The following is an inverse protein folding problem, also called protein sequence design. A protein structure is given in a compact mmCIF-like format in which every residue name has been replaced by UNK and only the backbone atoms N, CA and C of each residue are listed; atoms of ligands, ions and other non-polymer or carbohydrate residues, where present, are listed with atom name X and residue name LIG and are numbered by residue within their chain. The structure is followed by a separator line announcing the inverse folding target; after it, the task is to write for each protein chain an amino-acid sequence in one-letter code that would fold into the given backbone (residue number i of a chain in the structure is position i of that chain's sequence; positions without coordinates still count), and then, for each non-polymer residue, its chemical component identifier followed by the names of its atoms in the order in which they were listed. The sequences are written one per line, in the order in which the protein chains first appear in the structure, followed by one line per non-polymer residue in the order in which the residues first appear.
data_IF_530712165241
#
_entry.id   IF_530712165241
#
_cell.length_a   1.000
_cell.length_b   1.000
_cell.length_c   1.000
_cell.angle_alpha   90.00
_cell.angle_beta   90.00
_cell.angle_gamma   90.00
#
_symmetry.space_group_name_H-M   'P 1'
#
loop_
_entity.id
_entity.type
_entity.pdbx_description
1 polymer ?
#
# COMPACT_ATOMS: atom_id res chain seq x y z
N UNK A 1 18.79 20.73 -11.69
CA UNK A 1 18.54 19.21 -11.75
C UNK A 1 17.17 18.85 -12.53
N UNK A 2 17.47 17.92 -13.50
CA UNK A 2 16.29 17.69 -14.18
C UNK A 2 14.84 16.96 -13.12
N UNK A 3 13.59 17.56 -13.56
CA UNK A 3 12.74 17.45 -13.06
C UNK A 3 12.54 15.62 -13.08
N UNK A 4 11.29 15.03 -12.03
CA UNK A 4 11.11 13.65 -11.74
C UNK A 4 10.54 13.44 -13.63
N UNK A 5 9.71 14.12 -14.42
CA UNK A 5 9.56 13.91 -15.23
C UNK A 5 10.17 13.48 -16.57
N UNK A 6 11.99 14.65 -16.69
CA UNK A 6 12.72 13.91 -17.68
C UNK A 6 13.31 12.83 -17.48
N UNK A 7 13.45 12.23 -16.44
CA UNK A 7 13.75 11.26 -15.53
C UNK A 7 13.43 10.05 -16.33
N UNK A 8 12.14 10.17 -16.31
CA UNK A 8 11.14 8.86 -16.91
C UNK A 8 10.84 9.06 -18.73
N UNK A 9 11.48 8.04 -19.06
CA UNK A 9 11.13 7.62 -20.56
C UNK A 9 9.89 7.78 -20.98
N UNK A 10 8.93 6.88 -20.27
CA UNK A 10 7.47 6.88 -20.42
C UNK A 10 6.71 7.82 -20.27
N UNK A 11 7.35 9.36 -19.72
CA UNK A 11 6.58 10.62 -20.14
C UNK A 11 7.08 11.16 -20.65
N UNK A 12 7.58 11.41 -21.62
CA UNK A 12 8.43 11.73 -22.61
C UNK A 12 7.47 12.15 -24.22
N UNK A 13 6.82 11.36 -24.28
CA UNK A 13 5.61 11.74 -25.60
C UNK A 13 3.89 11.52 -25.02
N UNK A 14 4.21 11.53 -23.74
CA UNK A 14 2.80 10.69 -23.17
C UNK A 14 2.12 11.56 -21.88
N UNK A 15 0.90 11.59 -21.74
CA UNK A 15 0.16 12.45 -20.34
C UNK A 15 -0.17 10.99 -19.78
N UNK A 16 0.99 10.82 -19.06
CA UNK A 16 0.50 9.27 -18.11
C UNK A 16 -0.02 9.77 -16.39
N UNK A 17 -1.29 9.03 -16.48
CA UNK A 17 -2.06 9.41 -15.18
C UNK A 17 -2.26 8.04 -14.31
N UNK A 18 -2.13 7.34 -15.02
CA UNK A 18 -2.27 5.61 -14.37
C UNK A 18 -1.16 5.12 -13.26
N UNK A 19 -0.96 5.71 -12.07
CA UNK A 19 -0.18 6.15 -11.32
C UNK A 19 -0.64 4.59 -9.76
N UNK A 20 -1.55 5.32 -10.20
CA UNK A 20 -2.85 4.19 -9.23
C UNK A 20 -2.48 2.57 -9.81
N UNK A 21 -1.90 2.56 -11.03
CA UNK A 21 -1.80 1.06 -11.19
C UNK A 21 -0.34 0.44 -11.18
N UNK A 22 0.50 1.41 -11.84
CA UNK A 22 1.52 1.27 -11.77
C UNK A 22 2.37 3.51 -12.31
N UNK A 23 3.51 3.31 -11.22
CA UNK A 23 4.23 4.68 -11.34
C UNK A 23 5.41 4.32 -12.92
N UNK A 24 5.87 5.48 -13.68
CA UNK A 24 7.28 5.12 -14.49
C UNK A 24 8.46 4.90 -13.83
N UNK A 25 8.73 4.12 -13.74
CA UNK A 25 10.37 4.05 -13.51
C UNK A 25 11.42 4.81 -13.63
N UNK A 26 12.36 5.32 -12.96
CA UNK A 26 13.30 6.22 -13.61
C UNK A 26 14.41 6.12 -14.06
N UNK A 27 14.95 6.73 -15.20
CA UNK A 27 16.13 5.60 -15.79
C UNK A 27 17.00 5.33 -14.62
N UNK A 28 17.33 6.53 -13.78
CA UNK A 28 18.64 6.41 -12.65
C UNK A 28 18.28 5.53 -11.35
N UNK A 29 17.05 5.03 -11.53
CA UNK A 29 16.53 3.84 -10.59
C UNK A 29 16.27 1.94 -11.14
N UNK A 30 16.44 2.20 -12.61
CA UNK A 30 16.63 1.40 -13.42
C UNK A 30 18.43 0.92 -13.39
N UNK A 31 19.08 2.03 -13.39
CA UNK A 31 20.20 2.17 -13.78
C UNK A 31 20.96 1.58 -12.06
N UNK A 32 20.72 2.11 -11.05
CA UNK A 32 20.89 1.23 -10.05
C UNK A 32 20.35 0.05 -10.05
N UNK A 33 19.27 -0.50 -10.34
CA UNK A 33 18.84 -2.34 -10.66
C UNK A 33 20.30 -2.92 -10.93
N UNK A 34 20.44 -2.31 -12.58
CA UNK A 34 21.36 -2.87 -13.27
C UNK A 34 23.06 -3.31 -12.71
N UNK A 35 23.07 -2.15 -12.07
CA UNK A 35 24.32 -1.70 -11.42
C UNK A 35 24.51 -3.06 -10.39
N UNK A 36 23.48 -3.13 -9.28
CA UNK A 36 23.20 -4.08 -8.28
C UNK A 36 23.20 -5.56 -9.10
N UNK A 37 22.90 -5.71 -10.01
CA UNK A 37 23.00 -7.28 -10.65
C UNK A 37 24.12 -7.32 -11.34
N UNK A 38 25.15 -6.47 -12.21
CA UNK A 38 26.40 -6.43 -12.21
C UNK A 38 27.45 -6.74 -11.61
N UNK A 39 26.95 -6.00 -10.31
CA UNK A 39 28.23 -6.23 -9.27
C UNK A 39 27.82 -7.84 -8.55
N UNK A 40 26.50 -8.03 -8.21
CA UNK A 40 26.48 -9.62 -8.04
C UNK A 40 26.99 -10.44 -8.92
N UNK A 41 26.93 -10.11 -10.45
CA UNK A 41 28.04 -11.24 -11.15
C UNK A 41 29.37 -11.20 -10.66
N UNK A 42 29.89 -10.29 -10.69
CA UNK A 42 31.37 -9.71 -10.83
C UNK A 42 31.67 -10.44 -9.07
N UNK A 43 31.16 -10.50 -8.27
CA UNK A 43 31.68 -10.61 -6.82
C UNK A 43 31.03 -12.42 -6.87
N UNK A 44 30.25 -12.97 -7.75
CA UNK A 44 30.28 -14.27 -7.86
C UNK A 44 28.74 -14.60 -6.59
N UNK A 45 27.84 -14.98 -7.89
CA UNK A 45 26.16 -15.15 -7.18
C UNK A 45 26.15 -15.70 -6.37
N UNK A 46 26.83 -16.57 -5.83
CA UNK A 46 26.51 -17.25 -4.56
C UNK A 46 28.39 -17.72 -4.03
N UNK A 47 28.71 -17.04 -3.82
CA UNK A 47 30.66 -17.43 -3.36
C UNK A 47 30.05 -16.37 -1.81
N UNK A 48 31.16 -16.47 -0.99
CA UNK A 48 31.34 -15.88 0.49
C UNK A 48 31.46 -14.21 -0.01
N UNK A 49 32.17 -13.88 -0.93
CA UNK A 49 31.87 -12.33 -1.23
C UNK A 49 30.42 -11.20 -1.55
N UNK A 50 29.53 -12.32 -2.03
CA UNK A 50 28.78 -11.57 -2.22
C UNK A 50 27.56 -11.58 -1.04
N UNK A 51 27.74 -11.84 -0.04
CA UNK A 51 27.05 -12.24 1.42
C UNK A 51 27.03 -10.67 2.17
N UNK A 52 27.88 -9.93 2.25
CA UNK A 52 28.03 -8.59 2.91
C UNK A 52 27.45 -7.92 1.64
N UNK A 53 27.19 -7.77 0.80
CA UNK A 53 26.89 -7.12 -0.28
C UNK A 53 25.29 -7.19 -0.18
N UNK A 54 24.93 -8.47 -0.55
CA UNK A 54 23.20 -8.59 -0.25
C UNK A 54 22.97 -8.17 1.32
N UNK A 55 23.59 -8.45 2.29
CA UNK A 55 23.19 -7.80 3.23
C UNK A 55 23.12 -6.56 3.74
N UNK A 56 24.08 -5.85 3.08
CA UNK A 56 23.95 -4.30 3.10
C UNK A 56 22.69 -3.54 2.30
N UNK A 57 22.27 -3.93 1.01
CA UNK A 57 21.01 -4.17 0.31
C UNK A 57 19.86 -3.68 1.05
N UNK A 58 19.65 -5.45 1.20
CA UNK A 58 18.91 -5.80 2.62
C UNK A 58 18.82 -4.90 3.49
N UNK A 59 19.52 -4.56 4.58
CA UNK A 59 19.37 -3.65 5.25
C UNK A 59 19.14 -2.23 4.85
N UNK A 60 19.92 -2.02 4.18
CA UNK A 60 19.74 -0.58 3.60
C UNK A 60 18.37 -0.03 3.19
N UNK A 61 17.33 -1.27 2.44
CA UNK A 61 16.20 -1.02 2.28
C UNK A 61 15.45 -1.10 2.83
N UNK A 62 14.86 -2.04 3.89
CA UNK A 62 14.66 -2.31 5.65
C UNK A 62 14.63 -0.69 6.10
N UNK A 63 16.09 -0.36 6.43
CA UNK A 63 16.25 1.11 7.06
C UNK A 63 15.57 2.08 6.41
N UNK A 64 16.00 2.17 5.37
CA UNK A 64 14.88 3.20 4.27
C UNK A 64 13.54 3.07 4.48
N UNK A 65 12.71 1.69 4.56
CA UNK A 65 11.49 2.23 4.71
C UNK A 65 10.87 1.70 5.91
N UNK A 66 11.62 1.86 6.94
CA UNK A 66 11.42 1.57 8.47
C UNK A 66 11.34 3.40 8.68
N UNK A 67 12.35 4.10 8.10
CA UNK A 67 12.35 5.49 8.62
C UNK A 67 10.96 6.16 7.62
N UNK A 68 10.55 6.23 6.55
CA UNK A 68 9.23 6.43 5.91
C UNK A 68 8.10 5.99 6.63
N UNK A 69 8.07 4.91 7.36
CA UNK A 69 6.92 4.44 8.11
C UNK A 69 6.85 4.77 9.49
N UNK A 70 7.97 5.40 9.79
CA UNK A 70 8.77 6.03 11.23
C UNK A 70 8.08 4.54 12.42
N UNK A 71 8.86 3.67 11.56
CA UNK A 71 9.07 2.61 13.03
C UNK A 71 10.40 2.16 12.94
N UNK A 72 10.53 1.23 14.50
CA UNK A 72 11.88 0.48 14.40
C UNK A 72 12.23 -0.26 12.82
N UNK A 73 13.22 -0.33 12.68
CA UNK A 73 13.86 -1.40 11.55
C UNK A 73 13.02 -3.25 11.39
N UNK A 74 13.51 -3.78 13.24
CA UNK A 74 12.49 -4.70 13.33
C UNK A 74 11.41 -4.76 13.23
N UNK A 75 10.61 -3.90 13.26
CA UNK A 75 9.01 -4.08 12.95
C UNK A 75 8.43 -3.73 11.38
N UNK A 76 9.99 -3.35 9.82
CA UNK A 76 9.44 -3.45 9.03
C UNK A 76 10.32 -4.72 8.03
N UNK A 77 9.28 -5.60 7.85
CA UNK A 77 9.40 -6.81 6.82
C UNK A 77 9.42 -6.18 5.14
N UNK A 78 10.23 -6.89 4.64
CA UNK A 78 10.26 -6.64 3.31
C UNK A 78 9.59 -7.61 2.42
N UNK A 79 8.78 -6.90 1.31
CA UNK A 79 7.99 -8.09 0.68
C UNK A 79 7.47 -7.82 -0.93
N UNK A 80 7.31 -8.91 -1.56
CA UNK A 80 7.22 -8.72 -2.96
C UNK A 80 6.12 -7.54 -3.38
N UNK A 81 4.78 -7.18 -3.07
CA UNK A 81 4.21 -6.00 -3.19
C UNK A 81 3.14 -5.75 -1.68
N UNK A 82 2.23 -5.19 -2.11
CA UNK A 82 1.07 -5.14 -0.94
C UNK A 82 0.41 -6.46 -0.47
N UNK A 83 -0.03 -7.49 -1.74
CA UNK A 83 -0.53 -8.30 -1.12
C UNK A 83 -0.37 -9.33 -0.03
N UNK A 84 1.54 -9.43 -0.86
CA UNK A 84 2.18 -10.37 0.20
C UNK A 84 2.18 -9.97 1.91
N UNK A 85 2.19 -8.59 1.79
CA UNK A 85 2.81 -7.69 2.75
C UNK A 85 1.26 -7.50 3.99
N UNK A 86 0.50 -7.84 3.03
CA UNK A 86 -1.17 -7.90 4.01
C UNK A 86 -1.33 -9.32 4.32
N UNK A 87 -1.07 -10.54 3.46
CA UNK A 87 -1.44 -11.78 3.72
C UNK A 87 -1.03 -12.22 4.82
N UNK A 88 0.78 -12.13 4.32
CA UNK A 88 1.44 -12.91 5.40
C UNK A 88 1.14 -12.85 6.95
N UNK A 89 1.24 -11.43 7.41
CA UNK A 89 0.86 -11.39 8.83
C UNK A 89 -0.52 -11.70 9.29
N UNK A 90 -1.59 -11.41 8.14
CA UNK A 90 -3.19 -11.90 8.31
C UNK A 90 -3.07 -12.86 8.58
N UNK A 91 -2.89 -13.88 7.99
CA UNK A 91 -2.99 -15.39 7.79
C UNK A 91 -2.38 -15.55 9.33
N UNK A 92 -1.24 -15.28 10.15
CA UNK A 92 -0.64 -15.43 11.32
C UNK A 92 -1.10 -15.21 12.48
N UNK A 93 -2.46 -14.49 12.29
CA UNK A 93 -3.40 -13.62 13.52
C UNK A 93 -4.10 -14.95 13.85
N UNK A 94 -4.56 -15.08 15.01
CA UNK A 94 -4.53 -15.64 16.62
C UNK A 94 -6.38 -15.36 16.15
N UNK A 95 -6.88 -15.51 15.75
CA UNK A 95 -8.12 -15.70 15.28
C UNK A 95 -9.24 -17.07 15.54
N UNK A 96 -10.25 -16.91 16.16
CA UNK A 96 -10.89 -18.00 16.99
C UNK A 96 -12.17 -18.44 16.07
N UNK A 97 -12.81 -19.62 16.13
CA UNK A 97 -14.33 -19.45 15.46
C UNK A 97 -15.02 -18.85 15.91
N UNK A 98 -15.28 -17.90 14.68
CA UNK A 98 -16.53 -17.20 15.27
C UNK A 98 -16.21 -15.67 15.42
N UNK A 99 -14.49 -15.47 15.17
CA UNK A 99 -14.85 -14.16 15.54
C UNK A 99 -15.12 -13.29 14.39
N UNK A 100 -14.82 -11.94 14.52
CA UNK A 100 -15.62 -11.07 12.92
C UNK A 100 -14.51 -10.12 12.68
N UNK A 101 -14.61 -10.79 11.25
CA UNK A 101 -13.52 -9.67 10.51
C UNK A 101 -14.32 -8.56 10.12
N UNK A 102 -13.80 -7.24 9.82
CA UNK A 102 -14.95 -5.80 9.49
C UNK A 102 -14.03 -5.60 8.83
N UNK A 103 -14.53 -5.25 7.35
CA UNK A 103 -13.58 -5.01 6.29
C UNK A 103 -14.52 -4.25 5.71
N UNK A 104 -14.13 -2.95 5.06
CA UNK A 104 -14.62 -2.15 4.33
C UNK A 104 -15.29 -2.03 3.17
N UNK A 105 -16.15 -1.61 2.46
CA UNK A 105 -16.85 -1.75 1.09
C UNK A 105 -15.83 -0.90 0.16
N UNK A 106 -14.87 -0.80 -0.08
CA UNK A 106 -13.77 -0.04 -0.63
C UNK A 106 -12.23 -0.69 -0.29
N UNK A 107 -12.44 -2.14 -0.03
CA UNK A 107 -11.38 -3.09 -0.22
C UNK A 107 -11.14 -3.21 -1.66
N UNK A 108 -9.51 -3.31 -2.15
CA UNK A 108 -9.21 -4.24 -3.19
C UNK A 108 -9.79 -5.10 -3.30
N UNK A 109 -10.04 -5.92 -4.34
CA UNK A 109 -10.59 -7.53 -4.64
C UNK A 109 -9.47 -8.34 -4.04
N UNK A 110 -8.50 -8.53 -4.12
CA UNK A 110 -7.20 -9.47 -3.49
C UNK A 110 -7.44 -9.49 -2.03
N UNK A 111 -7.38 -8.30 -1.06
CA UNK A 111 -7.55 -8.51 0.25
C UNK A 111 -8.80 -8.91 1.01
N UNK A 112 -10.40 -8.59 -0.04
CA UNK A 112 -11.49 -9.15 0.10
C UNK A 112 -11.32 -10.63 0.01
N UNK A 113 -10.78 -11.25 -1.28
CA UNK A 113 -10.70 -12.42 -1.43
C UNK A 113 -9.60 -13.22 -0.18
N UNK A 114 -8.44 -13.14 0.16
CA UNK A 114 -7.64 -12.87 1.18
C UNK A 114 -8.39 -13.28 2.53
N UNK A 115 -9.58 -12.58 2.89
CA UNK A 115 -10.19 -12.49 3.98
C UNK A 115 -11.19 -13.53 3.66
N UNK A 116 -11.76 -13.53 3.21
CA UNK A 116 -12.85 -14.43 2.81
C UNK A 116 -12.65 -15.86 3.12
N UNK A 117 -11.52 -16.26 2.63
CA UNK A 117 -10.86 -17.45 2.10
C UNK A 117 -10.03 -17.71 3.75
N UNK A 118 -9.55 -16.98 4.51
CA UNK A 118 -9.14 -16.74 5.96
C UNK A 118 -10.61 -17.67 6.89
N UNK A 119 -11.19 -16.51 6.68
CA UNK A 119 -12.97 -16.51 7.46
C UNK A 119 -13.38 -18.32 7.16
N UNK A 120 -13.59 -18.41 5.65
CA UNK A 120 -13.54 -19.98 5.75
C UNK A 120 -13.43 -21.35 5.76
N UNK A 121 -11.60 -20.35 6.10
CA UNK A 121 -10.92 -22.00 6.71
C UNK A 121 -11.22 -22.24 8.05
N UNK A 122 -11.17 -20.74 9.06
CA UNK A 122 -11.07 -20.90 10.49
C UNK A 122 -12.74 -20.28 11.08
N UNK A 123 -13.69 -20.36 10.20
CA UNK A 123 -14.70 -20.24 10.35
C UNK A 123 -15.40 -18.87 10.97
N UNK A 124 -14.46 -17.58 10.45
CA UNK A 124 -15.03 -16.42 10.90
C UNK A 124 -16.02 -15.71 10.17
N UNK A 125 -16.89 -14.97 10.86
CA UNK A 125 -17.86 -14.15 10.12
C UNK A 125 -17.48 -12.60 9.65
N UNK A 126 -17.38 -12.49 9.10
CA UNK A 126 -17.16 -11.02 7.82
C UNK A 126 -18.76 -10.29 7.80
N UNK A 127 -17.90 -9.19 8.26
CA UNK A 127 -18.82 -7.98 8.30
C UNK A 127 -18.19 -6.81 7.41
N UNK A 128 -19.67 -5.47 7.23
CA UNK A 128 -19.57 -4.97 6.48
C UNK A 128 -19.24 -3.45 7.15
N UNK A 129 -17.96 -3.10 6.80
CA UNK A 129 -17.73 -1.28 6.70
C UNK A 129 -17.68 0.05 6.12
N UNK A 130 -19.36 0.68 6.34
CA UNK A 130 -19.81 1.26 4.92
C UNK A 130 -19.08 2.45 5.14
N UNK A 131 -17.58 2.75 4.25
CA UNK A 131 -16.83 3.87 4.24
C UNK A 131 -16.93 4.03 2.89
N UNK A 132 -17.76 3.59 1.56
CA UNK A 132 -17.87 4.21 0.23
C UNK A 132 -18.70 5.33 0.19
N UNK A 133 -19.64 5.54 1.30
CA UNK A 133 -20.58 6.88 1.43
C UNK A 133 -19.90 7.94 1.26
N UNK A 134 -18.73 7.85 1.80
CA UNK A 134 -17.90 9.33 2.29
C UNK A 134 -17.15 9.56 1.26
N UNK A 135 -17.58 10.74 0.62
CA UNK A 135 -16.93 11.55 -0.23
C UNK A 135 -16.98 12.68 -0.73
N UNK A 136 -17.09 13.13 0.69
CA UNK A 136 -16.51 14.77 1.17
C UNK A 136 -15.48 15.43 0.41
N UNK A 137 -14.03 14.85 0.28
CA UNK A 137 -13.07 15.64 0.03
C UNK A 137 -12.20 16.48 0.86
N UNK A 138 -11.07 16.60 0.67
CA UNK A 138 -10.16 17.44 1.63
C UNK A 138 -10.56 18.09 2.16
N UNK A 139 -11.45 19.71 2.02
CA UNK A 139 -12.02 20.39 2.40
C UNK A 139 -13.08 19.80 3.80
N UNK A 140 -13.63 18.93 3.77
CA UNK A 140 -14.43 18.33 4.94
C UNK A 140 -13.61 17.24 4.95
N UNK A 141 -12.63 16.92 5.42
CA UNK A 141 -12.00 15.98 5.74
C UNK A 141 -12.47 15.44 7.01
N UNK A 142 -12.44 16.42 8.21
CA UNK A 142 -13.02 16.03 9.77
C UNK A 142 -14.36 15.64 9.52
N UNK A 143 -15.12 16.28 9.03
CA UNK A 143 -16.42 15.58 8.99
C UNK A 143 -15.91 13.83 8.27
N UNK A 144 -15.41 13.83 7.39
CA UNK A 144 -14.96 12.59 7.20
C UNK A 144 -14.81 11.66 8.06
N UNK A 145 -13.69 12.33 8.91
CA UNK A 145 -12.96 11.38 10.15
C UNK A 145 -14.41 11.07 11.05
N UNK A 146 -14.85 12.24 11.41
CA UNK A 146 -15.99 12.02 12.25
C UNK A 146 -17.17 10.74 11.85
N UNK A 147 -17.31 11.02 10.57
CA UNK A 147 -18.46 10.04 10.14
C UNK A 147 -17.71 8.59 10.16
N UNK A 148 -16.55 8.36 9.70
CA UNK A 148 -16.07 7.03 9.96
C UNK A 148 -16.15 6.65 11.22
N UNK A 149 -15.30 7.43 12.08
CA UNK A 149 -15.33 6.49 13.33
C UNK A 149 -16.68 5.86 14.14
N UNK A 150 -17.90 7.10 13.95
CA UNK A 150 -19.11 6.62 14.05
C UNK A 150 -19.70 5.59 13.62
N UNK A 151 -19.34 5.60 12.25
CA UNK A 151 -19.83 4.58 11.43
C UNK A 151 -19.14 2.94 11.69
N UNK A 152 -17.59 3.28 12.47
CA UNK A 152 -17.06 2.18 12.97
C UNK A 152 -17.59 1.94 14.51
N UNK A 153 -17.87 2.49 15.30
CA UNK A 153 -18.47 2.35 16.75
C UNK A 153 -19.22 1.41 16.50
N UNK A 154 -20.52 1.99 15.24
CA UNK A 154 -21.38 1.18 15.19
C UNK A 154 -21.34 -0.33 14.65
N UNK A 155 -20.16 -0.51 13.77
CA UNK A 155 -20.14 -1.90 13.73
C UNK A 155 -19.42 -2.71 14.41
N UNK A 156 -18.72 -2.40 15.55
CA UNK A 156 -18.04 -3.16 16.24
C UNK A 156 -18.94 -3.77 17.29
N UNK A 157 -18.11 -5.20 17.35
CA UNK A 157 -18.78 -5.77 18.57
C UNK A 157 -17.76 -7.15 19.09
N UNK A 158 -17.90 -7.27 20.09
CA UNK A 158 -16.92 -7.74 21.46
C UNK A 158 -16.73 -8.95 20.66
N UNK A 159 -17.44 -9.98 19.52
CA UNK A 159 -16.50 -10.62 18.96
C UNK A 159 -15.40 -10.16 17.72
N UNK A 160 -15.80 -9.03 17.17
CA UNK A 160 -14.86 -8.10 16.31
C UNK A 160 -13.03 -7.95 16.89
N UNK A 161 -12.29 -8.69 16.24
CA UNK A 161 -11.18 -9.12 16.37
C UNK A 161 -10.13 -8.10 15.27
N UNK A 162 -10.72 -8.08 14.07
CA UNK A 162 -9.84 -7.34 12.58
C UNK A 162 -10.59 -6.51 11.89
N UNK A 163 -10.04 -5.46 11.58
CA UNK A 163 -10.62 -4.67 10.85
C UNK A 163 -9.74 -4.22 9.87
N UNK A 164 -10.25 -4.46 8.86
CA UNK A 164 -9.47 -3.87 7.37
C UNK A 164 -10.12 -2.88 6.88
N UNK A 165 -9.10 -1.83 6.42
CA UNK A 165 -9.52 -0.64 5.99
C UNK A 165 -8.05 -0.07 5.06
N UNK A 166 -8.78 0.78 3.88
CA UNK A 166 -7.69 1.21 3.07
C UNK A 166 -7.11 2.81 3.47
N UNK A 167 -5.87 3.22 3.60
CA UNK A 167 -5.44 4.25 4.12
C UNK A 167 -6.12 5.74 2.66
N UNK A 168 -5.66 5.07 1.49
CA UNK A 168 -6.20 5.91 0.61
C UNK A 168 -7.14 5.16 0.11
N UNK A 169 -8.51 5.45 -0.28
CA UNK A 169 -9.05 4.40 -1.08
C UNK A 169 -8.75 4.37 -2.80
N UNK A 170 -8.82 2.98 -2.89
CA UNK A 170 -8.25 2.94 -4.32
C UNK A 170 -8.82 3.67 -5.41
N UNK A 171 -10.51 3.32 -5.40
CA UNK A 171 -11.50 3.67 -6.18
C UNK A 171 -11.85 5.07 -6.11
N UNK A 172 -12.19 5.57 -5.12
CA UNK A 172 -12.78 6.90 -4.65
C UNK A 172 -12.02 8.27 -4.31
N UNK A 173 -10.65 7.98 -4.04
CA UNK A 173 -9.64 8.84 -3.39
C UNK A 173 -10.05 9.23 -1.90
N UNK A 174 -10.71 8.80 -1.50
CA UNK A 174 -11.15 9.31 -0.15
C UNK A 174 -9.99 8.60 1.04
N UNK A 175 -9.55 9.64 1.55
CA UNK A 175 -8.31 9.55 2.76
C UNK A 175 -9.00 8.98 4.07
N UNK A 176 -8.76 7.91 4.49
CA UNK A 176 -9.39 7.20 5.85
C UNK A 176 -8.75 7.86 6.97
N UNK A 177 -9.30 8.15 8.14
CA UNK A 177 -8.37 8.35 9.31
C UNK A 177 -7.72 7.44 9.99
N UNK A 178 -6.75 6.61 9.79
CA UNK A 178 -6.17 5.68 10.17
C UNK A 178 -5.30 5.70 11.52
N UNK A 179 -4.51 6.81 12.09
CA UNK A 179 -4.79 6.83 13.23
C UNK A 179 -5.06 7.14 14.45
N UNK A 180 -6.50 7.67 13.83
CA UNK A 180 -8.02 7.50 14.93
C UNK A 180 -8.88 6.73 15.34
N UNK A 181 -8.89 5.84 13.92
CA UNK A 181 -8.95 4.27 13.82
C UNK A 181 -8.68 3.61 14.99
N UNK A 182 -7.24 3.38 14.81
CA UNK A 182 -6.06 2.85 15.79
C UNK A 182 -6.32 3.25 17.04
N UNK A 183 -6.64 4.24 17.44
CA UNK A 183 -6.89 5.10 18.86
C UNK A 183 -8.36 4.60 19.35
N UNK A 184 -9.48 4.51 18.54
CA UNK A 184 -10.34 4.00 18.63
C UNK A 184 -10.41 2.35 19.15
N UNK A 185 -10.26 1.88 18.39
CA UNK A 185 -9.88 0.14 18.38
C UNK A 185 -9.25 0.13 19.80
N UNK A 186 -8.09 0.69 20.15
CA UNK A 186 -7.12 0.30 21.26
C UNK A 186 -7.74 0.35 22.89
N UNK A 187 -9.73 1.44 22.37
CA UNK A 187 -10.32 1.42 23.81
C UNK A 187 -11.30 0.82 23.63
N UNK A 188 -11.60 0.02 22.67
CA UNK A 188 -12.97 -1.81 22.46
C UNK A 188 -12.44 -2.62 23.40
N UNK A 189 -13.12 -2.63 24.05
CA UNK A 189 -12.79 -3.95 24.86
C UNK A 189 -12.28 -5.18 24.23
N UNK A 190 -12.74 -5.46 22.90
CA UNK A 190 -12.26 -6.73 22.05
C UNK A 190 -10.78 -6.49 21.55
N UNK A 191 -9.86 -5.14 21.53
CA UNK A 191 -9.62 -4.73 20.73
C UNK A 191 -8.32 -5.50 19.69
N UNK A 192 -9.55 -5.37 18.50
CA UNK A 192 -9.28 -5.64 17.49
C UNK A 192 -8.20 -5.41 16.92
N UNK A 193 -7.47 -5.95 15.58
CA UNK A 193 -6.17 -5.81 15.03
C UNK A 193 -6.48 -4.89 14.14
N UNK A 194 -5.81 -3.77 13.27
CA UNK A 194 -5.82 -3.13 12.39
C UNK A 194 -4.96 -3.75 11.20
N UNK A 195 -4.89 -4.12 10.25
CA UNK A 195 -5.03 -4.42 8.82
C UNK A 195 -5.30 -3.14 7.91
N UNK A 196 -3.95 -2.49 7.25
CA UNK A 196 -4.10 -1.48 6.66
C UNK A 196 -3.71 -1.82 5.04
N UNK A 197 -4.32 -1.69 4.44
CA UNK A 197 -4.11 -1.27 2.93
C UNK A 197 -3.55 0.11 2.38
N UNK A 198 -2.19 0.07 2.05
CA UNK A 198 -1.42 1.46 1.55
C UNK A 198 -0.89 1.41 0.60
N UNK A 199 -1.90 0.59 -0.80
CA UNK A 199 -1.26 0.48 -2.15
C UNK A 199 -1.07 1.58 -3.17
N UNK A 200 -1.97 2.78 -2.00
CA UNK A 200 -1.90 4.12 -2.70
C UNK A 200 -1.92 5.29 -1.97
N UNK A 201 -0.71 5.40 -0.66
CA UNK A 201 -0.47 6.06 0.04
C UNK A 201 1.00 6.48 -0.42
N UNK A 202 1.90 4.99 -0.20
CA UNK A 202 3.58 5.43 -0.36
C UNK A 202 3.78 6.48 -1.53
N UNK A 203 4.62 7.33 -1.46
CA UNK A 203 5.22 8.55 -2.52
C UNK A 203 4.03 9.59 -2.83
N UNK A 204 2.75 9.60 -2.17
CA UNK A 204 1.61 10.39 -2.32
C UNK A 204 1.56 11.68 -1.34
N UNK A 205 1.22 10.85 -0.09
CA UNK A 205 0.36 11.28 1.02
C UNK A 205 1.81 10.65 2.04
N UNK A 206 1.72 11.56 3.19
CA UNK A 206 2.55 11.12 4.56
C UNK A 206 1.89 9.69 5.18
N UNK A 207 3.37 8.97 5.32
CA UNK A 207 2.14 7.87 6.01
C UNK A 207 2.57 7.46 7.28
N UNK A 208 3.51 8.35 7.75
CA UNK A 208 4.20 7.77 9.47
C UNK A 208 3.07 7.73 10.36
N UNK A 209 2.71 8.47 10.82
CA UNK A 209 1.76 8.39 11.35
C UNK A 209 0.76 7.20 11.63
N UNK A 210 -0.29 7.24 10.09
CA UNK A 210 -0.95 5.71 10.13
C UNK A 210 0.21 4.51 9.97
N UNK A 211 1.36 4.56 9.63
CA UNK A 211 1.67 2.93 9.47
C UNK A 211 2.59 2.48 11.22
N UNK A 212 3.20 4.15 11.78
CA UNK A 212 3.08 3.97 13.25
C UNK A 212 1.70 3.37 14.46
N UNK A 213 0.36 3.39 13.94
CA UNK A 213 -0.82 3.23 14.38
C UNK A 213 -1.29 2.12 14.27
N UNK A 214 -0.95 1.66 12.80
CA UNK A 214 -1.57 0.42 12.71
C UNK A 214 -0.94 -0.73 13.42
N UNK A 215 -1.99 -1.73 13.18
CA UNK A 215 -1.25 -3.39 13.91
C UNK A 215 -0.16 -3.87 12.28
N UNK A 216 -0.91 -3.63 11.04
CA UNK A 216 -0.24 -4.21 10.12
C UNK A 216 -0.25 -3.26 8.76
N UNK A 217 0.29 -2.44 8.33
CA UNK A 217 0.70 -1.44 7.56
C UNK A 217 1.32 -1.96 5.98
N UNK A 218 0.83 -2.13 5.02
CA UNK A 218 1.52 -3.05 3.88
C UNK A 218 1.63 -1.71 2.60
N UNK A 219 2.45 -1.77 2.08
CA UNK A 219 2.52 -1.34 1.02
C UNK A 219 3.27 -1.32 -0.21
N UNK A 220 3.61 -1.22 -1.22
CA UNK A 220 4.10 -0.93 -2.55
C UNK A 220 5.13 -0.28 -2.89
N UNK A 221 6.51 -0.41 -3.75
CA UNK A 221 7.07 0.37 -4.34
C UNK A 221 6.95 1.28 -5.49
N UNK A 222 5.75 0.00 -6.57
CA UNK A 222 5.70 0.66 -7.60
C UNK A 222 5.02 1.09 -8.12
N UNK A 223 4.20 1.88 -7.07
CA UNK A 223 3.19 2.52 -7.71
C UNK A 223 3.57 4.40 -7.37
N UNK A 224 2.96 5.44 -6.84
CA UNK A 224 3.43 6.44 -6.28
C UNK A 224 4.63 6.16 -6.08
N UNK A 225 5.39 5.64 -5.60
CA UNK A 225 6.53 5.90 -5.22
C UNK A 225 7.75 5.56 -6.58
N UNK A 226 7.34 5.63 -7.81
CA UNK A 226 7.56 5.26 -8.68
C UNK A 226 9.10 4.16 -8.45
N UNK A 227 9.22 3.09 -7.81
CA UNK A 227 9.96 1.85 -7.74
C UNK A 227 9.82 1.10 -8.99
N UNK A 228 10.49 -0.10 -8.71
CA UNK A 228 10.49 -1.00 -9.73
C UNK A 228 9.02 -1.75 -9.04
N UNK A 229 8.09 -2.78 -10.02
CA UNK A 229 7.31 -3.98 -9.22
C UNK A 229 8.52 -4.85 -8.52
N UNK A 230 7.66 -5.68 -7.76
CA UNK A 230 8.70 -7.08 -7.16
C UNK A 230 9.01 -6.55 -6.14
N UNK A 231 8.95 -5.75 -5.20
CA UNK A 231 9.58 -5.01 -4.09
C UNK A 231 8.27 -3.79 -3.26
N UNK A 232 8.02 -4.13 -2.04
CA UNK A 232 7.29 -3.10 -1.44
C UNK A 232 7.58 -3.68 0.36
N UNK A 233 6.62 -3.29 1.01
CA UNK A 233 7.41 -3.70 2.26
C UNK A 233 5.96 -3.34 3.54
N UNK A 234 5.73 -4.10 4.70
CA UNK A 234 5.07 -4.01 5.74
C UNK A 234 5.46 -4.03 6.92
N UNK A 235 5.10 -2.72 7.51
CA UNK A 235 5.02 -2.61 8.75
C UNK A 235 4.19 -3.15 9.98
N UNK A 236 4.48 -3.70 11.09
CA UNK A 236 4.04 -4.43 11.87
C UNK A 236 3.77 -3.84 13.28
N UNK A 237 2.72 -4.12 14.20
CA UNK A 237 2.92 -3.94 15.43
C UNK A 237 3.62 -5.27 16.42
N UNK A 238 4.37 -4.08 17.84
CA UNK A 238 4.50 -5.19 18.40
C UNK A 238 3.89 -6.22 18.97
N UNK A 239 2.82 -5.67 19.00
CA UNK A 239 1.56 -7.28 19.31
C UNK A 239 1.46 -8.38 18.38
N UNK A 240 1.25 -7.75 16.76
CA UNK A 240 1.70 -8.73 16.05
C UNK A 240 2.41 -9.24 16.13
N UNK A 241 4.09 -8.67 16.37
CA UNK A 241 5.51 -9.53 16.22
C UNK A 241 4.97 -10.76 17.78
N UNK A 242 4.04 -10.40 18.75
CA UNK A 242 3.92 -11.10 19.66
C UNK A 242 3.10 -12.13 19.55
N UNK A 243 2.07 -12.36 18.89
CA UNK A 243 1.10 -12.64 18.62
C UNK A 243 0.72 -13.74 17.88
N UNK A 244 1.66 -13.14 16.56
CA UNK A 244 1.43 -14.07 14.91
C UNK A 244 2.44 -15.13 14.87
N UNK A 245 2.53 -15.52 14.28
CA UNK A 245 2.94 -17.05 13.73
C UNK A 245 2.93 -17.19 12.22
N UNK A 246 4.23 -17.05 11.63
CA UNK A 246 4.41 -17.49 10.43
C UNK A 246 3.81 -18.64 9.47
N UNK A 247 3.16 -18.12 8.36
CA UNK A 247 2.29 -19.07 7.56
C UNK A 247 3.11 -19.53 6.43
N UNK A 248 3.81 -18.85 5.62
CA UNK A 248 4.29 -19.08 4.67
C UNK A 248 5.58 -19.03 5.03
N UNK A 249 6.55 -19.94 5.41
CA UNK A 249 7.69 -20.00 5.63
C UNK A 249 8.65 -20.45 4.37
N UNK A 250 9.76 -20.18 4.87
CA UNK A 250 11.15 -19.80 4.22
C UNK A 250 12.23 -19.93 4.42
N UNK A 251 13.30 -19.74 4.26
CA UNK A 251 14.51 -20.33 4.54
C UNK A 251 15.18 -18.74 5.62
N UNK A 252 14.73 -17.55 5.03
CA UNK A 252 14.55 -16.40 5.37
C UNK A 252 13.51 -15.87 6.69
N UNK A 253 12.79 -16.92 7.15
CA UNK A 253 12.15 -16.76 8.13
C UNK A 253 12.53 -17.22 9.40
N UNK A 254 13.89 -18.28 9.24
CA UNK A 254 14.48 -18.68 10.18
C UNK A 254 15.11 -17.92 10.88
N UNK A 255 15.91 -18.08 12.25
CA UNK A 255 16.45 -17.48 12.88
C UNK A 255 18.29 -17.92 12.34
N UNK A 256 18.26 -19.67 12.40
CA UNK A 256 19.53 -19.87 11.45
C UNK A 256 19.40 -21.15 10.59
N UNK A 257 19.46 -20.51 9.38
CA UNK A 257 19.17 -21.76 8.63
C UNK A 257 19.78 -23.17 8.59
N UNK A 258 20.80 -23.11 9.37
CA UNK A 258 21.66 -24.04 9.31
C UNK A 258 21.36 -24.99 10.45
N UNK A 259 20.86 -24.78 11.51
CA UNK A 259 20.30 -25.24 12.24
C UNK A 259 18.78 -26.71 12.29
N UNK A 260 18.97 -27.49 12.84
CA UNK A 260 17.78 -28.34 12.51
C UNK A 260 16.43 -28.26 13.09
N UNK A 261 15.79 -27.65 12.58
CA UNK A 261 14.23 -27.11 13.51
C UNK A 261 13.44 -28.31 14.09
N UNK A 262 13.39 -29.77 14.10
CA UNK A 262 13.45 -30.37 14.58
C UNK A 262 13.86 -30.35 16.35
N UNK A 263 15.07 -29.49 16.16
CA UNK A 263 15.54 -29.42 17.39
C UNK A 263 15.53 -28.13 18.19
N UNK A 264 14.55 -27.09 17.43
CA UNK A 264 14.39 -25.91 17.83
C UNK A 264 12.83 -25.81 18.38
N UNK A 265 12.33 -25.55 19.26
CA UNK A 265 10.59 -25.15 19.83
C UNK A 265 10.09 -23.89 18.76
N UNK A 266 10.95 -22.82 18.64
CA UNK A 266 10.85 -21.63 17.61
C UNK A 266 11.88 -21.44 17.14
N UNK A 267 12.07 -21.49 15.72
CA UNK A 267 13.28 -21.22 14.96
C UNK A 267 13.02 -19.85 13.85
N UNK A 268 11.69 -19.53 14.22
CA UNK A 268 12.05 -17.87 13.56
C UNK A 268 12.10 -17.35 14.08
N UNK A 269 12.58 -16.13 13.21
CA UNK A 269 12.68 -14.49 13.46
C UNK A 269 12.17 -14.13 14.70
N UNK A 270 12.51 -13.42 15.45
CA UNK A 270 11.56 -12.81 16.76
C UNK A 270 10.63 -11.45 16.24
N UNK A 271 11.61 -10.57 14.79
CA UNK A 271 11.22 -9.86 14.60
C UNK A 271 10.58 -10.03 13.04
N UNK A 272 10.34 -8.65 12.61
CA UNK A 272 9.34 -8.95 11.13
C UNK A 272 9.52 -9.54 10.23
N UNK A 273 11.08 -10.21 10.14
CA UNK A 273 11.83 -10.97 8.96
C UNK A 273 11.44 -12.34 9.32
N UNK A 274 10.02 -12.49 10.21
CA UNK A 274 9.52 -13.92 10.28
C UNK A 274 8.32 -14.19 8.88
N UNK A 275 8.30 -12.57 8.32
CA UNK A 275 7.06 -12.92 7.52
C UNK A 275 8.35 -12.37 6.11
N UNK A 276 9.51 -12.67 6.03
CA UNK A 276 10.60 -12.93 4.77
C UNK A 276 10.11 -14.06 4.71
N UNK A 277 10.31 -14.48 3.32
CA UNK A 277 10.31 -16.15 2.97
C UNK A 277 11.41 -16.45 2.35
N UNK A 278 11.65 -15.87 0.97
CA UNK A 278 13.01 -16.86 0.28
C UNK A 278 13.79 -16.09 -0.42
N UNK A 279 14.33 -16.35 -1.25
CA UNK A 279 15.33 -15.80 -2.30
C UNK A 279 14.38 -14.49 -3.06
N UNK A 280 14.43 -13.19 -3.29
CA UNK A 280 14.06 -12.34 -3.66
C UNK A 280 15.10 -11.72 -4.16
N UNK A 281 14.41 -11.03 -5.37
CA UNK A 281 14.83 -10.36 -6.21
C UNK A 281 15.92 -8.89 -5.90
N UNK A 282 17.47 -8.95 -5.04
CA UNK A 282 18.02 -7.85 -4.26
C UNK A 282 18.23 -6.61 -5.29
N UNK A 283 18.35 -6.99 -6.32
CA UNK A 283 18.59 -5.55 -7.14
C UNK A 283 17.26 -4.63 -7.35
N UNK A 284 16.19 -4.59 -7.26
CA UNK A 284 15.33 -4.02 -7.35
C UNK A 284 15.37 -3.61 -5.83
N UNK A 285 16.12 -3.49 -5.12
CA UNK A 285 16.20 -3.05 -3.56
C UNK A 285 16.62 -1.47 -3.93
N UNK A 286 17.95 -1.60 -4.42
CA UNK A 286 18.54 -0.33 -5.51
C UNK A 286 18.27 0.34 -5.54
N UNK A 287 17.10 0.16 -6.86
CA UNK A 287 15.85 0.72 -7.43
C UNK A 287 15.12 1.89 -6.51
N UNK A 288 14.21 0.45 -5.82
CA UNK A 288 13.27 1.45 -4.85
C UNK A 288 14.06 2.63 -4.41
N UNK A 289 15.06 2.43 -3.43
CA UNK A 289 15.81 3.31 -2.52
C UNK A 289 16.33 4.63 -3.32
N UNK A 290 16.40 4.36 -5.12
CA UNK A 290 16.78 5.57 -5.00
C UNK A 290 15.67 6.06 -6.11
N UNK A 291 14.75 5.56 -6.27
CA UNK A 291 13.21 6.19 -6.76
C UNK A 291 12.86 7.17 -5.25
N UNK A 292 13.09 6.55 -4.44
CA UNK A 292 12.49 6.83 -3.10
C UNK A 292 13.61 8.50 -2.86
N UNK A 293 14.95 8.53 -3.21
CA UNK A 293 15.47 9.82 -3.42
C UNK A 293 15.32 10.67 -4.13
N UNK A 294 15.11 10.20 -5.31
CA UNK A 294 14.36 11.20 -6.26
C UNK A 294 13.30 11.73 -6.71
N UNK A 295 12.74 11.27 -5.35
CA UNK A 295 11.12 12.05 -4.59
C UNK A 295 11.46 12.94 -3.60
N UNK A 296 12.60 12.34 -3.03
CA UNK A 296 13.16 13.31 -1.46
C UNK A 296 14.08 15.06 -2.20
N UNK A 297 14.61 14.82 -3.49
CA UNK A 297 15.44 15.57 -4.25
C UNK A 297 13.86 16.47 -5.10
N UNK A 298 12.56 16.27 -5.34
CA UNK A 298 12.11 17.25 -5.78
C UNK A 298 11.39 18.26 -4.25
N UNK A 299 11.50 18.10 -3.07
CA UNK A 299 10.85 19.04 -1.78
C UNK A 299 11.13 18.09 -1.17
N UNK A 300 10.58 18.54 -0.01
CA UNK A 300 9.65 18.27 1.30
C UNK A 300 8.47 17.10 1.38
N UNK A 301 8.43 16.49 2.15
CA UNK A 301 6.94 15.51 1.98
C UNK A 301 5.72 16.53 1.99
N UNK A 302 5.89 17.46 2.36
CA UNK A 302 4.89 18.70 2.63
C UNK A 302 4.87 19.62 1.12
N UNK A 303 5.63 19.76 0.42
CA UNK A 303 5.36 20.05 -0.74
C UNK A 303 5.55 19.44 -1.30
N UNK A 304 5.38 17.93 -1.48
CA UNK A 304 5.44 17.43 -2.82
C UNK A 304 3.85 17.04 -2.66
N UNK A 305 2.89 16.65 -1.36
CA UNK A 305 1.77 16.18 -1.20
C UNK A 305 0.95 17.95 -1.83
N UNK A 306 1.54 19.15 -0.94
CA UNK A 306 0.87 20.35 -1.92
C UNK A 306 0.77 20.62 -3.21
N UNK A 307 1.81 19.87 -4.19
CA UNK A 307 1.79 19.91 -5.30
C UNK A 307 1.15 19.20 -5.97
N UNK A 308 1.07 18.04 -5.45
CA UNK A 308 -0.10 16.78 -5.87
C UNK A 308 -1.56 17.28 -6.04
N UNK A 309 -1.73 18.08 -4.81
CA UNK A 309 -2.99 18.35 -4.43
C UNK A 309 -3.84 19.68 -5.06
N UNK A 310 -2.48 20.71 -5.24
CA UNK A 310 -2.92 21.54 -6.33
C UNK A 310 -3.35 21.40 -8.19
N UNK A 311 -2.45 20.15 -8.07
CA UNK A 311 -2.90 19.44 -9.84
C UNK A 311 -3.88 18.74 -9.52
N UNK A 312 -4.36 17.85 -8.55
CA UNK A 312 -5.63 17.10 -8.64
C UNK A 312 -6.51 17.82 -8.24
N UNK A 313 -6.89 18.83 -7.69
CA UNK A 313 -7.88 19.81 -7.30
C UNK A 313 -7.98 20.82 -8.40
N UNK A 314 -6.91 21.12 -9.34
CA UNK A 314 -7.60 21.48 -11.01
C UNK A 314 -8.30 20.60 -11.78
N UNK A 315 -7.54 19.24 -11.96
CA UNK A 315 -8.50 18.05 -12.56
C UNK A 315 -9.49 18.03 -12.35
N UNK A 316 -9.77 17.77 -10.79
CA UNK A 316 -11.06 17.77 -10.36
C UNK A 316 -12.45 18.87 -10.64
N UNK A 317 -11.55 20.41 -10.60
CA UNK A 317 -12.79 21.40 -10.62
C UNK A 317 -13.11 21.23 -12.48
N UNK A 318 -11.69 21.23 -13.60
CA UNK A 318 -11.80 20.81 -14.81
C UNK A 318 -13.20 19.79 -15.14
N UNK A 319 -12.60 18.41 -14.55
CA UNK A 319 -13.56 17.74 -14.82
C UNK A 319 -15.24 17.63 -14.29
N UNK A 320 -14.97 18.40 -13.25
CA UNK A 320 -16.67 18.75 -12.77
C UNK A 320 -17.67 19.68 -13.52
N UNK A 321 -16.70 20.52 -14.30
CA UNK A 321 -17.68 21.34 -15.22
C UNK A 321 -17.75 20.77 -16.38
N UNK A 322 -17.28 19.37 -17.15
CA UNK A 322 -17.58 18.55 -17.94
C UNK A 322 -19.10 18.20 -18.17
N UNK A 323 -20.16 18.95 -18.78
CA UNK A 323 -21.69 18.02 -18.98
C UNK A 323 -21.54 16.43 -19.67
N UNK A 324 -22.07 15.84 -18.34
CA UNK A 324 -22.00 14.59 -18.63
C UNK A 324 -21.31 13.80 -17.72
N UNK A 325 -19.81 14.39 -17.54
CA UNK A 325 -19.31 14.06 -15.97
C UNK A 325 -19.51 14.66 -14.62
N UNK A 326 -19.61 13.28 -13.70
CA UNK A 326 -19.34 13.31 -12.45
C UNK A 326 -18.35 13.13 -11.82
N UNK A 327 -17.83 14.43 -10.63
CA UNK A 327 -16.62 13.42 -9.98
C UNK A 327 -17.29 12.34 -8.70
N UNK A 328 -16.64 11.69 -8.44
CA UNK A 328 -16.97 10.27 -7.42
C UNK A 328 -16.84 11.50 -5.82
N UNK A 329 -15.76 12.42 -5.58
CA UNK A 329 -15.86 13.09 -4.73
C UNK A 329 -16.36 14.73 -4.67
N UNK A 330 -17.20 15.41 -3.65
CA UNK A 330 -17.58 16.04 -3.56
C UNK A 330 -16.93 17.75 -3.18
N UNK A 331 -15.80 17.52 -3.27
CA UNK A 331 -14.82 18.35 -2.62
C UNK A 331 -13.68 17.85 -3.19
N UNK A 332 -12.64 19.21 -3.53
CA UNK A 332 -11.14 18.79 -4.05
C UNK A 332 -10.65 17.54 -3.20
N UNK A 333 -9.41 16.50 -4.37
CA UNK A 333 -9.57 15.23 -3.37
C UNK A 333 -8.17 15.31 -2.15
N UNK A 334 -7.88 14.43 -1.80
CA UNK A 334 -6.66 14.72 -0.25
C UNK A 334 -5.68 14.50 -1.05
N UNK A 335 -5.55 13.67 -2.51
CA UNK A 335 -4.27 13.41 -3.07
C UNK A 335 -4.46 13.36 -4.18
N UNK A 336 -3.41 11.88 -5.12
CA UNK A 336 -3.11 12.20 -6.44
C UNK A 336 -4.43 11.96 -7.25
N UNK A 337 -5.18 10.80 -6.36
CA UNK A 337 -6.15 10.16 -7.06
C UNK A 337 -7.88 10.64 -7.22
N UNK A 338 -8.09 11.07 -8.63
CA UNK A 338 -9.31 11.50 -8.73
C UNK A 338 -10.22 10.73 -10.02
N UNK A 339 -10.94 10.13 -9.29
CA UNK A 339 -12.40 9.32 -10.33
C UNK A 339 -13.13 9.98 -10.24
N UNK A 340 -14.09 10.22 -11.56
CA UNK A 340 -15.28 10.51 -12.33
C UNK A 340 -16.27 9.12 -12.93
N UNK A 341 -17.05 9.75 -13.24
CA UNK A 341 -18.29 8.80 -13.62
C UNK A 341 -18.94 9.55 -15.11
N UNK A 342 -19.03 8.62 -16.03
CA UNK A 342 -19.71 9.39 -17.12
C UNK A 342 -21.65 9.09 -17.22
N UNK A 343 -22.31 10.12 -17.15
CA UNK A 343 -23.80 9.64 -16.85
C UNK A 343 -24.10 9.27 -18.29
N UNK A 344 -24.76 8.25 -18.01
CA UNK A 344 -24.96 7.26 -18.82
C UNK A 344 -26.43 8.14 -19.75
N UNK A 345 -27.28 8.75 -19.17
CA UNK A 345 -28.39 9.42 -19.74
C UNK A 345 -28.00 10.16 -20.80
N UNK A 346 -26.85 11.10 -20.42
CA UNK A 346 -26.75 12.13 -21.33
C UNK A 346 -25.23 11.71 -22.45
N UNK A 347 -24.51 10.66 -22.04
CA UNK A 347 -23.27 10.33 -22.88
C UNK A 347 -23.48 9.10 -23.11
N UNK A 348 -23.29 8.55 -24.36
CA UNK A 348 -23.36 7.41 -25.05
C UNK A 348 -22.28 6.59 -24.85
N UNK A 349 -21.12 7.27 -24.98
CA UNK A 349 -20.00 6.53 -24.60
C UNK A 349 -19.47 6.04 -23.32
N UNK A 350 -18.88 4.40 -23.43
CA UNK A 350 -18.60 3.48 -22.07
C UNK A 350 -17.55 4.25 -21.66
N UNK A 351 -17.12 3.86 -20.36
CA UNK A 351 -15.40 4.28 -19.25
C UNK A 351 -14.58 3.57 -20.42
N UNK A 352 -14.80 2.67 -20.90
CA UNK A 352 -13.53 1.62 -21.93
C UNK A 352 -13.47 2.71 -23.75
N UNK A 353 -14.58 3.04 -23.97
CA UNK A 353 -14.59 4.48 -24.76
C UNK A 353 -13.69 5.41 -24.73
N UNK A 354 -14.12 6.05 -23.68
CA UNK A 354 -13.05 7.51 -23.23
C UNK A 354 -11.76 6.86 -23.22
N UNK A 355 -11.48 5.42 -22.25
CA UNK A 355 -10.08 5.09 -22.42
C UNK A 355 -9.31 5.46 -23.62
N UNK A 356 -9.63 4.17 -24.59
CA UNK A 356 -9.78 4.32 -25.49
C UNK A 356 -9.09 5.56 -26.64
N UNK A 357 -10.12 6.56 -26.52
CA UNK A 357 -9.89 7.72 -27.12
C UNK A 357 -9.12 8.51 -26.87
N UNK A 358 -8.70 8.35 -25.35
CA UNK A 358 -7.87 9.22 -24.68
C UNK A 358 -6.06 9.02 -25.15
N UNK A 359 -6.03 7.42 -25.31
CA UNK A 359 -5.41 6.22 -25.47
C UNK A 359 -4.81 6.92 -26.89
N UNK A 360 -5.52 6.65 -27.87
CA UNK A 360 -5.31 7.71 -29.20
C UNK A 360 -4.59 8.26 -29.11
N UNK A 361 -4.90 9.75 -28.20
CA UNK A 361 -3.88 10.66 -28.17
C UNK A 361 -3.26 10.99 -26.91
N UNK A 362 -2.51 10.12 -26.99
CA UNK A 362 -1.12 9.71 -25.90
C UNK A 362 -1.87 10.11 -24.40
N UNK A 363 -2.75 10.38 -24.01
CA UNK A 363 -3.41 10.30 -23.12
C UNK A 363 -3.49 9.08 -21.93
N UNK A 364 -3.15 8.76 -20.81
CA UNK A 364 -3.20 7.36 -20.23
C UNK A 364 -4.35 7.10 -18.78
N UNK A 365 -5.41 6.77 -19.11
CA UNK A 365 -6.24 6.78 -18.00
C UNK A 365 -6.61 5.28 -17.73
N UNK A 366 -7.72 4.78 -16.43
CA UNK A 366 -7.76 3.33 -16.48
C UNK A 366 -9.66 3.48 -16.28
N UNK A 367 -10.04 2.61 -16.42
CA UNK A 367 -11.94 2.33 -16.12
C UNK A 367 -11.68 1.20 -15.03
N UNK A 368 -12.61 1.24 -14.20
CA UNK A 368 -13.16 0.64 -12.68
C UNK A 368 -14.55 0.40 -13.25
N UNK A 369 -14.54 -1.07 -12.80
CA UNK A 369 -15.96 -1.57 -12.57
C UNK A 369 -17.15 -0.48 -12.76
N UNK A 370 -18.01 -0.51 -12.40
CA UNK A 370 -18.83 0.46 -11.90
C UNK A 370 -20.06 -0.97 -11.05
N UNK A 371 -20.70 -1.03 -10.17
CA UNK A 371 -20.55 -0.33 -9.10
C UNK A 371 -19.21 -0.52 -8.30
N UNK A 372 -18.09 0.79 -8.27
CA UNK A 372 -17.12 0.18 -7.73
C UNK A 372 -17.80 -0.07 -5.74
N UNK A 373 -16.34 -1.30 -5.71
CA UNK A 373 -16.53 -1.99 -4.68
C UNK A 373 -18.15 -3.14 -4.51
#
# INVERSE_FOLDING_TARGET
PSTMRELCPALANKTYFNYGGQGPLPTPSLDAINASWRRIQELGPFTTDVWPFISAEVNSTRGRLARLCNVPAHRLALSENVTSGCVLPLWGLPLDHGDHILISDCEHPGVVAACQELARRQRLEIHTLPVKQFRQGRDEQVKTDDDVLAVLAQRLTNRTRLVVLSHLLWNTGQLMPIAAVAAQLQTHPAQPYLLVDAAQSVGQIPVSEAARAADIYAFTGHKWACGPEGLGGVAVSERVLNDSQPTLIGWRSLQDETRAVADDPDPFHHDSRRFEVATSCVPLMSGLRRSLDLLDQEGSENDRINSIRALSEQLWRELSSIPGVSTLLEGPPPAGLVSFRLNVETTPATPSDVVKALGAQQIWIRDLADPIC
#
